data_IF_082549115010
#
_entry.id   IF_082549115010
#
_cell.length_a   1.000
_cell.length_b   1.000
_cell.length_c   1.000
_cell.angle_alpha   90.00
_cell.angle_beta   90.00
_cell.angle_gamma   90.00
#
_symmetry.space_group_name_H-M   'P 1'
#
loop_
_entity.id
_entity.type
_entity.pdbx_description
1 polymer ?
#
# COMPACT_ATOMS: atom_id res chain seq x y z
N UNK A 1 -15.09 13.58 30.06
CA UNK A 1 -14.14 12.02 30.11
C UNK A 1 -14.35 10.79 28.58
N UNK A 2 -16.28 11.35 28.49
CA UNK A 2 -16.83 10.42 27.45
C UNK A 2 -16.53 11.02 25.95
N UNK A 3 -16.87 12.60 26.06
CA UNK A 3 -16.54 13.19 24.93
C UNK A 3 -15.01 13.43 24.43
N UNK A 4 -13.90 13.24 25.04
CA UNK A 4 -12.73 13.57 24.89
C UNK A 4 -12.51 11.80 24.49
N UNK A 5 -13.05 11.18 24.61
CA UNK A 5 -12.25 9.57 23.98
C UNK A 5 -12.70 9.63 22.52
N UNK A 6 -14.46 9.94 22.38
CA UNK A 6 -15.03 10.36 21.26
C UNK A 6 -14.21 11.41 20.12
N UNK A 7 -13.76 12.59 20.72
CA UNK A 7 -12.53 13.32 19.79
C UNK A 7 -11.27 12.72 19.58
N UNK A 8 -10.56 11.92 20.83
CA UNK A 8 -9.69 11.00 20.51
C UNK A 8 -10.24 9.72 19.23
N UNK A 9 -10.90 9.48 19.45
CA UNK A 9 -11.22 8.56 18.03
C UNK A 9 -11.63 9.07 16.46
N UNK A 10 -11.79 10.42 16.80
CA UNK A 10 -12.18 11.25 15.63
C UNK A 10 -10.90 11.50 14.95
N UNK A 11 -9.92 11.52 15.53
CA UNK A 11 -8.37 12.27 15.57
C UNK A 11 -7.64 11.26 15.08
N UNK A 12 -7.72 10.40 15.20
CA UNK A 12 -6.96 9.00 15.02
C UNK A 12 -7.70 8.60 13.67
N UNK A 13 -8.38 8.45 13.38
CA UNK A 13 -9.07 8.26 11.66
C UNK A 13 -8.90 9.53 11.05
N UNK A 14 -8.91 10.66 11.70
CA UNK A 14 -8.54 11.66 10.40
C UNK A 14 -7.07 11.74 10.33
N UNK A 15 -5.95 11.28 11.02
CA UNK A 15 -4.53 11.00 10.73
C UNK A 15 -4.12 9.99 10.07
N UNK A 16 -5.25 8.89 10.45
CA UNK A 16 -4.90 7.82 9.36
C UNK A 16 -5.22 7.69 7.68
N UNK A 17 -6.15 8.90 8.11
CA UNK A 17 -6.70 8.83 6.52
C UNK A 17 -5.45 10.05 5.91
N UNK A 18 -5.31 10.60 6.40
CA UNK A 18 -4.24 12.04 5.88
C UNK A 18 -3.21 11.05 5.62
N UNK A 19 -2.36 10.20 6.61
CA UNK A 19 -1.52 9.29 6.05
C UNK A 19 -1.24 8.50 4.96
N UNK A 20 -2.63 7.91 4.88
CA UNK A 20 -3.15 6.74 3.92
C UNK A 20 -2.80 7.91 2.49
N UNK A 21 -3.73 9.07 2.55
CA UNK A 21 -3.65 10.24 1.38
C UNK A 21 -2.05 10.35 0.72
N UNK A 22 -1.16 10.31 2.10
CA UNK A 22 0.51 10.26 1.62
C UNK A 22 0.94 9.25 1.15
N UNK A 23 0.72 8.13 1.60
CA UNK A 23 1.21 6.93 0.69
C UNK A 23 0.55 6.89 -0.49
N UNK A 24 -0.77 6.97 -0.98
CA UNK A 24 -1.24 6.37 -2.07
C UNK A 24 -0.42 7.89 -3.32
N UNK A 25 -0.24 8.79 -2.70
CA UNK A 25 0.48 9.69 -3.44
C UNK A 25 2.22 9.66 -3.83
N UNK A 26 2.37 8.97 -2.81
CA UNK A 26 4.58 8.16 -3.24
C UNK A 26 3.96 7.40 -3.98
N UNK A 27 2.97 6.40 -4.02
CA UNK A 27 3.31 5.67 -4.97
C UNK A 27 2.69 6.47 -6.60
N UNK A 28 1.79 6.79 -6.88
CA UNK A 28 1.48 7.81 -7.77
C UNK A 28 2.76 8.49 -8.45
N UNK A 29 3.52 9.07 -7.75
CA UNK A 29 4.49 10.24 -7.68
C UNK A 29 5.88 9.36 -8.41
N UNK A 30 5.92 7.60 -7.85
CA UNK A 30 7.00 6.75 -8.24
C UNK A 30 6.49 6.04 -9.26
N UNK A 31 5.67 5.91 -9.87
CA UNK A 31 4.82 5.20 -10.90
C UNK A 31 4.93 6.91 -12.05
N UNK A 32 4.60 7.37 -11.83
CA UNK A 32 4.71 8.35 -12.84
C UNK A 32 6.59 9.35 -13.28
N UNK A 33 7.15 8.90 -11.80
CA UNK A 33 8.79 8.86 -12.34
C UNK A 33 8.97 7.82 -12.86
N UNK A 34 8.73 6.55 -13.05
CA UNK A 34 9.10 5.74 -14.02
C UNK A 34 8.50 6.16 -15.13
N UNK A 35 7.35 5.94 -15.37
CA UNK A 35 6.80 6.81 -16.86
C UNK A 35 7.55 7.83 -18.01
N UNK A 36 7.82 8.81 -16.88
CA UNK A 36 8.71 10.15 -17.25
C UNK A 36 10.00 9.91 -17.15
N UNK A 37 10.55 9.44 -16.81
CA UNK A 37 12.55 9.36 -16.47
C UNK A 37 12.51 10.07 -15.41
N UNK A 38 11.43 10.89 -14.60
CA UNK A 38 11.57 11.76 -13.76
C UNK A 38 12.41 11.61 -12.70
N UNK A 39 13.64 12.05 -12.35
CA UNK A 39 14.17 12.09 -11.37
C UNK A 39 13.97 13.13 -10.31
N UNK A 40 13.30 14.20 -10.21
CA UNK A 40 12.30 15.27 -9.58
C UNK A 40 11.84 14.71 -8.45
N UNK A 41 10.70 13.59 -9.33
CA UNK A 41 9.45 12.70 -8.75
C UNK A 41 10.34 11.89 -7.84
N UNK A 42 11.08 11.39 -8.11
CA UNK A 42 12.04 10.14 -7.62
C UNK A 42 12.75 11.20 -6.07
N UNK A 43 13.31 12.04 -6.13
CA UNK A 43 13.70 12.86 -4.85
C UNK A 43 12.57 13.00 -4.34
N UNK A 44 11.15 13.71 -4.74
CA UNK A 44 10.09 14.13 -4.15
C UNK A 44 9.38 12.98 -3.05
N UNK A 45 9.63 11.66 -3.73
CA UNK A 45 8.98 10.83 -3.17
C UNK A 45 9.93 10.27 -1.71
N UNK A 46 11.48 10.09 -2.30
CA UNK A 46 12.77 9.67 -0.79
C UNK A 46 11.98 10.89 0.20
N UNK A 47 12.11 12.01 -0.28
CA UNK A 47 11.93 13.41 1.09
C UNK A 47 10.15 12.73 1.81
N UNK A 48 8.86 12.60 1.00
CA UNK A 48 8.14 12.01 1.58
C UNK A 48 8.06 11.24 2.79
N UNK A 49 9.15 10.14 2.78
CA UNK A 49 8.98 9.30 4.04
C UNK A 49 9.16 9.88 5.37
N UNK A 50 9.92 10.34 5.21
CA UNK A 50 10.16 11.23 6.86
C UNK A 50 8.81 11.64 7.44
N UNK A 51 8.09 12.04 6.50
CA UNK A 51 6.76 12.57 7.25
C UNK A 51 6.20 11.84 7.24
N UNK A 52 5.66 10.42 6.60
CA UNK A 52 4.78 9.13 6.74
C UNK A 52 5.35 8.84 8.05
N UNK A 53 6.48 8.54 8.06
CA UNK A 53 7.33 7.79 9.70
C UNK A 53 6.80 8.66 10.91
N UNK A 54 6.89 10.46 10.58
CA UNK A 54 6.19 10.89 11.75
C UNK A 54 4.93 10.85 12.28
N UNK A 55 3.87 10.80 10.92
CA UNK A 55 2.35 10.27 11.43
C UNK A 55 2.28 9.05 11.77
N UNK A 56 2.74 8.15 11.34
CA UNK A 56 2.71 6.94 11.98
C UNK A 56 3.13 6.47 13.87
N UNK A 57 4.01 7.09 13.93
CA UNK A 57 4.75 7.47 15.76
C UNK A 57 3.04 8.17 16.21
N UNK A 58 3.02 9.16 15.31
CA UNK A 58 1.80 10.11 16.08
C UNK A 58 0.44 9.10 16.42
N UNK A 59 0.17 8.58 15.21
CA UNK A 59 -0.90 7.80 15.25
C UNK A 59 -0.71 6.68 16.72
N UNK A 60 0.24 5.60 16.48
CA UNK A 60 0.58 4.62 17.68
C UNK A 60 0.77 5.60 18.98
N UNK A 61 1.03 6.89 19.44
CA UNK A 61 1.30 7.39 20.50
C UNK A 61 -0.58 7.37 21.00
N UNK A 62 -1.04 8.20 19.63
CA UNK A 62 -2.87 8.66 20.81
C UNK A 62 -3.24 7.27 20.44
N UNK A 63 -3.18 6.33 19.77
CA UNK A 63 -3.74 5.07 20.03
C UNK A 63 -3.67 4.18 21.32
N UNK A 64 -2.31 4.01 21.77
CA UNK A 64 -1.98 3.48 23.12
C UNK A 64 -2.41 4.47 23.93
N UNK A 65 -2.26 5.81 24.10
CA UNK A 65 -3.22 7.09 25.17
C UNK A 65 -4.37 7.02 24.74
N UNK A 66 -5.21 6.68 23.92
CA UNK A 66 -6.70 5.89 24.07
C UNK A 66 -6.78 4.46 24.71
N UNK A 67 -6.06 3.67 24.46
CA UNK A 67 -5.96 2.54 25.60
C UNK A 67 -6.00 2.43 26.87
N UNK A 68 -4.85 3.44 27.09
CA UNK A 68 -4.63 3.40 28.03
C UNK A 68 -5.45 4.44 29.23
N UNK A 69 -5.77 5.06 28.78
CA UNK A 69 -6.76 6.46 29.36
C UNK A 69 -8.41 5.77 29.76
N UNK A 70 -8.63 5.07 28.74
CA UNK A 70 -10.11 4.55 28.66
C UNK A 70 -10.50 2.82 28.40
N UNK A 71 -10.99 2.32 29.34
CA UNK A 71 -11.03 0.41 28.85
C UNK A 71 -12.26 0.91 28.05
N UNK A 72 -11.67 0.92 26.90
CA UNK A 72 -12.86 0.89 25.41
C UNK A 72 -13.63 -0.76 25.19
N UNK A 73 -14.67 -0.29 24.94
CA UNK A 73 -15.80 -0.96 24.67
C UNK A 73 -15.75 -2.03 23.74
N UNK A 74 -16.15 -3.29 23.27
CA UNK A 74 -15.40 -3.89 22.07
C UNK A 74 -15.43 -3.60 20.69
N UNK A 75 -16.36 -2.62 20.23
CA UNK A 75 -16.49 -1.99 18.99
C UNK A 75 -15.39 -0.60 18.87
N UNK A 76 -14.86 0.24 19.82
CA UNK A 76 -13.91 0.67 20.48
C UNK A 76 -12.69 0.39 20.06
N UNK A 77 -12.40 -0.78 21.03
CA UNK A 77 -11.32 -1.71 20.76
C UNK A 77 -10.61 -1.97 19.51
N UNK A 78 -11.65 -3.03 18.65
CA UNK A 78 -11.45 -3.41 17.60
C UNK A 78 -11.57 -2.32 16.62
N UNK A 79 -11.88 -0.94 16.84
CA UNK A 79 -11.47 0.14 15.80
C UNK A 79 -9.71 0.81 16.13
N UNK A 80 -9.62 0.73 17.45
CA UNK A 80 -8.37 1.34 17.29
C UNK A 80 -7.17 0.05 17.38
N UNK A 81 -7.52 -1.21 17.76
CA UNK A 81 -6.26 -2.53 16.48
C UNK A 81 -6.76 -2.04 15.50
N UNK A 82 -7.57 -2.27 14.74
CA UNK A 82 -7.42 -1.67 13.30
C UNK A 82 -6.91 -0.70 12.79
N UNK A 83 -6.87 0.30 13.58
CA UNK A 83 -5.87 1.82 13.08
C UNK A 83 -4.75 1.11 13.05
N UNK A 84 -4.52 0.94 14.22
CA UNK A 84 -2.81 0.61 14.45
C UNK A 84 -2.06 -0.67 13.48
N UNK A 85 -3.20 -1.27 13.07
CA UNK A 85 -2.15 -2.26 11.65
C UNK A 85 -2.55 -1.82 10.68
N UNK A 86 -3.32 -0.77 10.16
CA UNK A 86 -3.70 -0.11 8.93
C UNK A 86 -2.23 0.80 9.11
N UNK A 87 -2.29 1.85 10.05
CA UNK A 87 -0.92 2.35 10.52
C UNK A 87 0.33 1.89 10.03
N UNK A 88 0.41 0.61 10.26
CA UNK A 88 1.58 0.08 10.00
C UNK A 88 1.58 -0.56 8.50
N UNK A 89 0.81 -1.31 8.02
CA UNK A 89 0.30 -1.03 5.99
C UNK A 89 0.73 0.31 5.35
N UNK A 90 0.24 0.98 6.02
CA UNK A 90 0.39 2.39 5.04
C UNK A 90 2.33 3.08 5.15
N UNK A 91 3.07 2.49 6.46
CA UNK A 91 4.20 2.73 6.57
C UNK A 91 4.59 2.00 5.29
N UNK A 92 4.57 0.62 5.28
CA UNK A 92 5.01 -0.15 4.43
C UNK A 92 4.79 0.03 2.95
N UNK A 93 3.41 0.61 2.84
CA UNK A 93 2.99 1.14 1.35
C UNK A 93 3.90 2.61 0.77
N UNK A 94 4.32 3.06 1.90
CA UNK A 94 5.33 4.36 1.73
C UNK A 94 6.72 3.83 1.17
N UNK A 95 6.99 2.92 1.86
CA UNK A 95 8.31 1.91 1.51
C UNK A 95 8.58 1.46 0.62
N UNK A 96 7.06 0.98 0.00
CA UNK A 96 7.74 0.53 -1.30
C UNK A 96 7.58 1.27 -2.17
N UNK A 97 6.78 2.67 -1.93
CA UNK A 97 7.11 3.78 -3.36
C UNK A 97 8.37 4.37 -3.28
N UNK A 98 9.02 4.34 -2.04
CA UNK A 98 10.77 4.64 -1.94
C UNK A 98 11.23 3.73 -2.83
N UNK A 99 11.25 2.61 -2.63
CA UNK A 99 11.72 1.40 -2.99
C UNK A 99 11.34 1.28 -5.14
N UNK A 100 10.80 1.81 -5.10
CA UNK A 100 10.17 1.98 -6.68
C UNK A 100 11.38 2.81 -6.89
N UNK A 101 11.14 4.46 -6.49
CA UNK A 101 11.95 5.16 -6.70
C UNK A 101 13.47 5.12 -7.06
N UNK A 102 13.76 4.79 -6.01
CA UNK A 102 15.37 4.21 -6.14
C UNK A 102 15.46 3.23 -7.60
N UNK A 103 14.93 1.73 -7.72
CA UNK A 103 15.11 1.31 -9.06
C UNK A 103 14.82 2.50 -10.41
N UNK A 104 13.89 3.38 -10.45
CA UNK A 104 13.28 4.22 -11.35
C UNK A 104 14.44 5.22 -11.11
N UNK A 105 15.45 5.56 -10.23
CA UNK A 105 16.69 6.28 -10.53
C UNK A 105 18.19 5.62 -11.15
N UNK A 106 17.79 4.38 -11.18
CA UNK A 106 18.78 3.39 -11.73
C UNK A 106 18.60 3.55 -12.99
N UNK A 107 17.37 2.69 -13.35
CA UNK A 107 16.74 3.28 -14.33
C UNK A 107 17.27 4.35 -14.88
N UNK A 108 16.94 5.60 -14.96
CA UNK A 108 17.14 6.28 -15.75
C UNK A 108 18.93 6.86 -16.02
N UNK A 109 19.81 6.50 -14.98
CA UNK A 109 21.03 6.44 -15.91
C UNK A 109 21.52 5.38 -17.16
N UNK A 110 20.55 4.60 -17.55
CA UNK A 110 20.46 3.07 -18.56
C UNK A 110 19.79 4.01 -19.67
N UNK A 111 20.35 3.60 -20.94
CA UNK A 111 19.67 3.92 -21.88
C UNK A 111 18.06 3.62 -21.86
N UNK A 112 17.27 3.97 -22.88
CA UNK A 112 15.73 3.43 -22.57
C UNK A 112 16.11 2.08 -23.65
N UNK A 113 15.10 1.20 -22.88
CA UNK A 113 14.79 -0.09 -23.11
C UNK A 113 13.33 -0.75 -23.57
N UNK A 114 12.92 -0.71 -24.74
CA UNK A 114 11.07 -1.73 -24.81
C UNK A 114 11.21 -3.19 -24.11
N UNK A 115 10.68 -2.91 -22.73
CA UNK A 115 10.46 -4.13 -21.92
C UNK A 115 8.85 -4.49 -21.97
N UNK A 116 8.82 -6.20 -22.21
CA UNK A 116 7.86 -6.35 -22.60
C UNK A 116 6.39 -6.56 -21.02
N UNK A 117 6.24 -5.12 -20.34
CA UNK A 117 5.95 -4.77 -18.78
C UNK A 117 5.23 -4.05 -18.91
N UNK A 118 3.94 -3.59 -18.45
CA UNK A 118 2.82 -2.31 -18.74
C UNK A 118 3.01 -2.30 -16.87
N UNK A 119 3.90 -1.56 -16.43
CA UNK A 119 4.09 -1.31 -15.36
C UNK A 119 2.95 -0.59 -15.06
N UNK A 120 2.26 1.08 -15.74
CA UNK A 120 1.63 1.75 -15.74
C UNK A 120 0.33 0.90 -15.12
N UNK A 121 -0.08 0.23 -16.26
CA UNK A 121 -1.24 -0.58 -16.14
C UNK A 121 -1.69 -1.37 -14.50
N UNK A 122 -0.47 -1.99 -14.05
CA UNK A 122 -0.28 -2.57 -12.91
C UNK A 122 -0.32 -1.65 -12.01
N UNK A 123 0.81 -0.37 -11.81
CA UNK A 123 0.50 0.61 -10.97
C UNK A 123 -1.39 1.34 -10.45
N UNK A 124 -1.83 1.58 -11.80
CA UNK A 124 -3.20 2.14 -11.73
C UNK A 124 -3.90 1.20 -10.62
N UNK A 125 -3.76 -0.18 -11.55
CA UNK A 125 -4.52 -1.40 -10.81
C UNK A 125 -4.21 -1.34 -8.63
N UNK A 126 -2.98 -1.17 -8.47
CA UNK A 126 -2.43 -0.86 -7.12
C UNK A 126 -3.17 0.32 -6.68
N UNK A 127 -3.01 1.38 -6.92
CA UNK A 127 -3.38 2.82 -6.29
C UNK A 127 -4.74 2.36 -6.42
N UNK A 128 -5.76 1.65 -7.67
CA UNK A 128 -7.15 1.75 -7.45
C UNK A 128 -7.52 0.74 -6.02
N UNK A 129 -6.68 0.24 -5.47
CA UNK A 129 -6.62 -0.86 -4.71
C UNK A 129 -6.35 -0.27 -3.10
N UNK A 130 -5.37 0.21 -3.18
CA UNK A 130 -5.30 1.25 -1.75
C UNK A 130 -6.37 2.70 -1.38
N UNK A 131 -6.80 2.97 -2.70
CA UNK A 131 -7.52 4.15 -2.62
C UNK A 131 -9.33 3.56 -1.67
N UNK A 132 -9.58 2.17 -2.46
CA UNK A 132 -10.39 1.47 -2.14
C UNK A 132 -10.55 1.04 -0.68
N UNK A 133 -9.76 0.84 -0.29
CA UNK A 133 -9.28 0.06 1.20
C UNK A 133 -9.59 1.52 2.11
N UNK A 134 -8.84 2.59 1.59
CA UNK A 134 -8.87 3.71 2.34
C UNK A 134 -10.53 4.35 2.39
N UNK A 135 -11.17 4.29 1.15
CA UNK A 135 -12.65 4.25 1.24
C UNK A 135 -12.85 3.03 2.21
N UNK A 136 -12.93 2.09 2.21
CA UNK A 136 -13.58 0.70 2.61
C UNK A 136 -14.01 1.47 4.34
N UNK A 137 -12.42 2.01 4.68
CA UNK A 137 -12.00 2.77 6.20
C UNK A 137 -13.02 3.74 6.71
N UNK A 138 -12.90 4.94 5.60
CA UNK A 138 -14.04 5.63 5.90
C UNK A 138 -15.16 5.84 6.17
N UNK A 139 -15.89 5.12 5.03
CA UNK A 139 -17.11 4.78 5.14
C UNK A 139 -17.44 3.34 6.17
N UNK A 140 -16.64 2.82 6.63
CA UNK A 140 -16.96 1.73 7.65
C UNK A 140 -17.81 0.58 7.12
N UNK A 141 -17.34 0.51 5.55
CA UNK A 141 -17.91 -0.33 4.81
C UNK A 141 -17.54 -1.75 4.42
N UNK A 142 -17.64 -2.98 5.25
CA UNK A 142 -16.98 -3.88 4.62
C UNK A 142 -17.18 -4.82 3.15
N UNK A 143 -18.12 -4.55 2.57
CA UNK A 143 -18.35 -4.67 1.53
C UNK A 143 -17.37 -4.18 0.35
N UNK A 144 -17.14 -2.95 0.58
CA UNK A 144 -15.99 -2.17 -0.27
C UNK A 144 -14.49 -2.81 -0.26
N UNK A 145 -14.16 -3.03 1.09
CA UNK A 145 -13.21 -4.42 1.70
C UNK A 145 -13.06 -5.04 0.49
N UNK A 146 -14.41 -6.24 0.74
CA UNK A 146 -14.43 -7.19 0.41
C UNK A 146 -13.65 -7.06 -1.32
N UNK A 147 -14.26 -5.79 -1.98
CA UNK A 147 -13.81 -5.44 -3.56
C UNK A 147 -12.35 -5.63 -3.97
N UNK A 148 -12.04 -5.16 -2.59
CA UNK A 148 -10.19 -4.89 -2.60
C UNK A 148 -9.73 -6.64 -2.70
N UNK A 149 -10.11 -7.12 -2.11
CA UNK A 149 -9.68 -8.72 -2.11
C UNK A 149 -9.54 -9.23 -3.15
N UNK A 150 -10.88 -9.53 -3.89
CA UNK A 150 -10.93 -9.50 -4.96
C UNK A 150 -9.97 -9.35 -6.47
N UNK A 151 -9.34 -8.16 -6.32
CA UNK A 151 -8.41 -7.41 -7.21
C UNK A 151 -7.50 -7.80 -6.86
N UNK A 152 -7.09 -8.57 -5.53
CA UNK A 152 -5.49 -9.34 -5.24
C UNK A 152 -5.20 -10.06 -6.77
N UNK A 153 -5.46 -11.23 -6.69
CA UNK A 153 -5.46 -12.29 -8.28
C UNK A 153 -5.26 -11.45 -9.31
N UNK A 154 -5.72 -10.20 -9.65
CA UNK A 154 -5.18 -9.70 -11.11
C UNK A 154 -3.70 -9.43 -10.57
N UNK A 155 -3.46 -8.47 -9.87
CA UNK A 155 -2.22 -8.01 -9.70
C UNK A 155 -1.51 -8.88 -9.39
N UNK A 156 -1.58 -10.09 -8.50
CA UNK A 156 -0.58 -11.59 -8.87
C UNK A 156 -0.45 -11.91 -10.67
N UNK A 157 -1.13 -11.78 -10.92
CA UNK A 157 -0.99 -12.32 -12.63
C UNK A 157 -0.43 -11.44 -13.27
N UNK A 158 -0.66 -10.06 -13.10
CA UNK A 158 0.51 -9.66 -13.66
C UNK A 158 1.48 -9.58 -13.51
N UNK A 159 2.24 -9.93 -12.28
CA UNK A 159 3.31 -9.49 -11.75
C UNK A 159 4.19 -11.29 -11.94
N UNK A 160 3.35 -12.05 -12.22
CA UNK A 160 3.65 -13.52 -12.71
C UNK A 160 4.12 -13.21 -14.08
N UNK A 161 3.02 -12.73 -14.98
CA UNK A 161 3.72 -12.41 -16.49
C UNK A 161 4.71 -11.40 -15.98
N UNK A 162 5.01 -10.56 -15.37
CA UNK A 162 6.15 -9.78 -15.78
C UNK A 162 7.07 -10.09 -15.62
N UNK A 163 7.45 -11.52 -14.71
CA UNK A 163 8.76 -11.94 -14.58
C UNK A 163 8.70 -13.12 -15.59
N UNK A 164 8.12 -13.74 -16.26
CA UNK A 164 8.25 -14.78 -17.51
C UNK A 164 8.51 -13.83 -18.33
N UNK A 165 7.81 -12.48 -18.54
CA UNK A 165 8.49 -12.05 -20.09
C UNK A 165 9.37 -11.13 -19.89
N UNK A 166 10.17 -10.91 -19.05
CA UNK A 166 11.31 -9.92 -18.75
C UNK A 166 12.22 -10.66 -18.63
N UNK A 167 12.03 -12.56 -17.74
CA UNK A 167 13.23 -13.52 -17.75
C UNK A 167 13.64 -13.70 -19.25
N UNK A 168 12.04 -13.99 -20.18
CA UNK A 168 12.61 -14.43 -21.18
C UNK A 168 13.52 -12.88 -22.95
N UNK A 169 13.01 -11.84 -22.14
CA UNK A 169 14.02 -10.71 -22.78
C UNK A 169 15.03 -10.67 -22.43
N UNK A 170 15.56 -11.37 -21.27
CA UNK A 170 16.82 -10.66 -20.19
C UNK A 170 17.48 -11.92 -22.00
N UNK A 171 17.28 -13.26 -22.10
CA UNK A 171 17.46 -14.25 -22.45
C UNK A 171 18.04 -14.02 -24.03
N UNK A 172 17.13 -13.38 -24.72
CA UNK A 172 16.61 -13.00 -25.71
C UNK A 172 17.67 -11.55 -26.43
N UNK A 173 17.63 -10.57 -25.42
CA UNK A 173 18.65 -9.46 -25.79
C UNK A 173 19.43 -9.16 -24.18
N UNK A 174 20.65 -9.64 -23.91
CA UNK A 174 21.63 -9.57 -22.46
C UNK A 174 22.06 -8.27 -22.29
N UNK A 175 22.08 -6.80 -23.32
CA UNK A 175 22.32 -5.54 -23.17
C UNK A 175 21.16 -4.92 -22.69
N UNK A 176 19.70 -5.64 -22.47
CA UNK A 176 19.20 -4.85 -21.64
C UNK A 176 19.05 -5.48 -20.18
N UNK A 177 19.72 -6.66 -19.52
CA UNK A 177 19.43 -7.22 -18.66
C UNK A 177 18.75 -6.15 -17.83
N UNK A 178 19.69 -4.91 -17.15
CA UNK A 178 19.72 -4.21 -15.79
C UNK A 178 18.59 -3.73 -15.47
N UNK A 179 17.97 -3.34 -17.11
CA UNK A 179 16.59 -2.34 -17.36
C UNK A 179 15.23 -3.51 -16.78
N UNK A 180 15.56 -4.74 -17.13
CA UNK A 180 14.67 -5.95 -17.19
C UNK A 180 14.74 -6.23 -15.48
N UNK A 181 15.96 -6.57 -14.71
CA UNK A 181 15.75 -6.39 -13.68
C UNK A 181 15.12 -5.40 -12.80
N UNK A 182 15.55 -4.30 -12.71
CA UNK A 182 14.99 -3.18 -12.48
C UNK A 182 13.60 -3.10 -12.70
N UNK A 183 12.78 -3.13 -13.86
CA UNK A 183 11.72 -3.43 -14.32
C UNK A 183 10.78 -4.12 -12.84
N UNK A 184 11.04 -5.53 -13.34
CA UNK A 184 10.73 -6.55 -12.70
C UNK A 184 10.88 -6.32 -10.73
N UNK A 185 11.89 -5.93 -10.23
CA UNK A 185 12.32 -5.22 -8.95
C UNK A 185 10.58 -4.01 -8.92
N UNK A 186 10.59 -3.27 -9.80
CA UNK A 186 9.14 -2.44 -9.80
C UNK A 186 8.10 -2.89 -9.36
N UNK A 187 7.64 -3.82 -10.74
CA UNK A 187 6.32 -5.10 -10.40
C UNK A 187 6.37 -6.04 -9.37
N UNK A 188 7.46 -5.88 -8.56
CA UNK A 188 7.45 -6.42 -7.05
C UNK A 188 6.99 -5.69 -5.93
N UNK A 189 7.71 -4.64 -5.69
CA UNK A 189 6.82 -3.74 -5.25
C UNK A 189 5.27 -3.25 -5.36
N UNK A 190 5.35 -2.91 -6.46
CA UNK A 190 3.58 -2.87 -6.71
C UNK A 190 2.71 -4.14 -6.36
N UNK A 191 3.57 -5.12 -6.58
CA UNK A 191 2.43 -6.31 -5.64
C UNK A 191 2.23 -5.94 -4.39
N UNK A 192 3.62 -5.94 -3.88
CA UNK A 192 3.78 -5.74 -2.10
C UNK A 192 2.97 -4.68 -1.50
N UNK A 193 2.53 -3.55 -2.63
CA UNK A 193 1.84 -2.18 -2.39
C UNK A 193 0.00 -3.08 -2.16
N UNK A 194 -0.21 -4.00 -2.93
CA UNK A 194 -1.13 -4.42 -3.81
C UNK A 194 -1.52 -5.02 -2.11
N UNK A 195 -0.73 -6.02 -1.55
CA UNK A 195 -0.78 -6.92 -0.25
C UNK A 195 -1.04 -6.27 0.57
N UNK A 196 -0.31 -4.93 1.17
CA UNK A 196 -0.58 -4.17 2.34
C UNK A 196 -1.99 -3.43 1.79
N UNK A 197 -2.94 -3.07 0.72
CA UNK A 197 -3.84 -2.83 0.26
C UNK A 197 -4.97 -3.72 0.57
N UNK A 198 -4.57 -5.54 0.62
CA UNK A 198 -5.74 -6.11 0.77
C UNK A 198 -5.59 -6.70 2.31
N UNK A 199 -4.57 -6.23 3.33
CA UNK A 199 -3.99 -6.16 4.53
C UNK A 199 -5.23 -5.25 5.39
N UNK A 200 -4.69 -3.92 4.61
CA UNK A 200 -5.61 -3.18 5.11
C UNK A 200 -7.09 -3.28 5.20
N UNK A 201 -8.01 -4.10 3.53
CA UNK A 201 -9.30 -4.33 4.18
C UNK A 201 -9.39 -5.20 4.70
N UNK A 202 -8.62 -6.48 4.37
CA UNK A 202 -9.23 -7.14 6.13
C UNK A 202 -9.01 -6.79 7.31
N UNK A 203 -8.27 -5.59 7.72
CA UNK A 203 -8.63 -5.33 8.78
C UNK A 203 -9.82 -3.97 9.30
N UNK A 204 -10.34 -3.90 7.97
CA UNK A 204 -11.28 -3.05 8.04
C UNK A 204 -12.75 -3.90 8.48
N UNK A 205 -12.86 -5.35 7.46
CA UNK A 205 -13.69 -6.41 7.67
C UNK A 205 -13.50 -6.56 9.30
N UNK A 206 -12.91 -6.77 9.60
CA UNK A 206 -12.53 -7.32 10.94
C UNK A 206 -12.92 -6.24 12.31
N UNK A 207 -12.37 -4.83 12.00
CA UNK A 207 -13.23 -3.71 12.59
C UNK A 207 -14.79 -3.68 12.47
N UNK A 208 -15.48 -3.52 11.54
CA UNK A 208 -16.54 -3.55 11.09
C UNK A 208 -17.35 -4.76 11.43
N UNK A 209 -17.38 -6.16 11.15
CA UNK A 209 -17.91 -7.25 11.52
C UNK A 209 -17.33 -7.63 12.12
N UNK A 210 -16.39 -7.96 13.31
CA UNK A 210 -15.99 -8.94 14.03
C UNK A 210 -15.67 -9.87 13.73
N UNK A 211 -15.52 -10.20 12.42
CA UNK A 211 -15.09 -11.48 11.55
C UNK A 211 -13.65 -11.69 11.08
N UNK A 212 -12.91 -12.40 11.49
CA UNK A 212 -11.70 -12.64 11.12
C UNK A 212 -11.63 -13.13 9.52
N UNK A 213 -11.27 -13.09 8.58
CA UNK A 213 -10.86 -13.41 7.04
C UNK A 213 -9.49 -14.03 6.76
N UNK A 214 -9.36 -13.37 7.24
CA UNK A 214 -7.28 -13.94 7.14
C UNK A 214 -7.12 -15.14 6.64
N UNK A 215 -7.91 -16.33 7.38
CA UNK A 215 -7.59 -17.18 7.36
C UNK A 215 -8.58 -18.30 6.90
N UNK A 216 -9.49 -17.65 5.76
CA UNK A 216 -10.33 -19.02 4.76
C UNK A 216 -9.21 -19.08 4.00
N UNK A 217 -8.62 -20.71 4.87
CA UNK A 217 -8.97 -21.92 3.96
C UNK A 217 -10.01 -22.39 3.65
N UNK A 218 -10.01 -22.67 1.89
CA UNK A 218 -11.44 -23.40 2.22
C UNK A 218 -11.63 -24.59 3.19
N UNK A 219 -12.85 -24.91 3.67
CA UNK A 219 -13.15 -25.97 4.44
C UNK A 219 -12.51 -27.07 3.73
N UNK A 220 -12.32 -28.27 4.12
CA UNK A 220 -11.71 -29.09 3.14
C UNK A 220 -13.76 -29.89 3.28
N UNK A 221 -13.47 -30.37 1.93
CA UNK A 221 -14.78 -31.05 1.43
C UNK A 221 -14.70 -32.38 2.13
#
# INVERSE_FOLDING_TARGET
MRERFHQGLDELRARLLAMGGMAEQAVERATTAYRNRDLKLCHAVLASENAINAIEREIDELALDLLAMQQPMAVDLRFITAVMKINADLERVGDQAVNIAERVMSLVKLPPADLPIDIPRMAATVSGMVRRALESFLEAKAELAEAVLKMDDVVDRMNDEAYVNLVNAMHSNPDITQQALDALLIARNLERVADHATNIAEDVIFWVRGADVRHHQAAPE
#
